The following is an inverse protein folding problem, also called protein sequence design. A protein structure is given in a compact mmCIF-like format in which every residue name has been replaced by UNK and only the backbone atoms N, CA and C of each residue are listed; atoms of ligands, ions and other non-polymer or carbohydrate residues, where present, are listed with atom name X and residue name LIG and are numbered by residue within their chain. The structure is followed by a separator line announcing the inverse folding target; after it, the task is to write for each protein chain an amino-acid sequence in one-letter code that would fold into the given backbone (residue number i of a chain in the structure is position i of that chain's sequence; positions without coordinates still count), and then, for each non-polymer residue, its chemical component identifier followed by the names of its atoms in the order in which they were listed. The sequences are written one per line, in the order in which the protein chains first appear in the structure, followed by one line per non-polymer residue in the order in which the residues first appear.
data_IF_332763528732
#
_entry.id   IF_332763528732
#
_cell.length_a   1.000
_cell.length_b   1.000
_cell.length_c   1.000
_cell.angle_alpha   90.00
_cell.angle_beta   90.00
_cell.angle_gamma   90.00
#
_symmetry.space_group_name_H-M   'P 1'
#
loop_
_entity.id
_entity.type
_entity.pdbx_description
1 polymer ?
#
# COMPACT_ATOMS: atom_id res chain seq x y z
N UNK A 1 -24.18 15.90 -11.51
CA UNK A 1 -23.39 14.62 -11.16
C UNK A 1 -24.43 14.28 -9.47
N UNK A 2 -24.47 13.36 -9.61
CA UNK A 2 -25.06 12.45 -8.40
C UNK A 2 -23.37 12.66 -7.07
N UNK A 3 -23.95 13.04 -6.05
CA UNK A 3 -22.82 12.76 -4.69
C UNK A 3 -22.35 11.29 -4.50
N UNK A 4 -23.44 10.44 -5.57
CA UNK A 4 -22.75 8.84 -5.35
C UNK A 4 -21.43 8.49 -6.14
N UNK A 5 -21.25 9.24 -7.58
CA UNK A 5 -20.71 8.91 -8.27
C UNK A 5 -18.97 9.32 -8.04
N UNK A 6 -19.44 10.48 -7.70
CA UNK A 6 -18.18 11.20 -7.61
C UNK A 6 -17.19 10.77 -5.79
N UNK A 7 -17.70 9.89 -4.79
CA UNK A 7 -17.49 9.56 -3.44
C UNK A 7 -17.09 7.90 -4.15
N UNK A 8 -17.51 6.81 -4.43
CA UNK A 8 -17.54 5.84 -4.55
C UNK A 8 -16.44 5.62 -5.85
N UNK A 9 -16.42 6.53 -6.57
CA UNK A 9 -15.26 6.24 -7.72
C UNK A 9 -14.18 6.83 -8.12
N UNK A 10 -13.96 8.43 -7.21
CA UNK A 10 -12.90 8.91 -7.18
C UNK A 10 -11.81 8.98 -5.80
N UNK A 11 -12.66 8.58 -5.03
CA UNK A 11 -11.54 8.79 -3.32
C UNK A 11 -10.77 7.28 -2.94
N UNK A 12 -11.68 5.89 -3.16
CA UNK A 12 -10.57 4.65 -3.45
C UNK A 12 -9.04 4.81 -4.02
N UNK A 13 -9.53 5.75 -5.49
CA UNK A 13 -7.97 6.25 -5.76
C UNK A 13 -7.13 7.23 -5.37
N UNK A 14 -7.78 8.24 -4.35
CA UNK A 14 -7.37 9.25 -4.23
C UNK A 14 -6.39 8.68 -2.57
N UNK A 15 -6.94 7.98 -1.78
CA UNK A 15 -6.52 7.33 -0.72
C UNK A 15 -4.94 6.74 -0.32
N UNK A 16 -4.25 6.87 -1.67
CA UNK A 16 -3.26 6.17 -1.65
C UNK A 16 -1.70 7.10 -1.49
N UNK A 17 -1.87 8.24 -1.02
CA UNK A 17 -0.96 9.17 -0.94
C UNK A 17 -0.51 9.46 0.86
N UNK A 18 0.34 8.71 0.58
CA UNK A 18 1.58 8.82 2.25
C UNK A 18 2.33 10.07 1.90
N UNK A 19 2.24 10.94 2.69
CA UNK A 19 3.29 12.62 2.86
C UNK A 19 4.43 12.13 2.20
N UNK A 20 4.78 13.18 1.45
CA UNK A 20 5.92 13.28 1.30
C UNK A 20 6.88 13.38 2.20
N UNK A 21 7.79 12.63 2.33
CA UNK A 21 8.87 12.61 3.69
C UNK A 21 10.36 13.36 2.70
N UNK A 22 11.32 13.82 3.19
CA UNK A 22 12.42 14.51 3.60
C UNK A 22 13.21 13.49 2.45
N UNK A 23 14.05 13.93 1.24
CA UNK A 23 14.74 12.99 0.63
C UNK A 23 16.25 13.45 0.15
N UNK A 24 17.45 12.89 0.69
CA UNK A 24 18.63 13.67 0.37
C UNK A 24 18.95 13.87 -1.10
N UNK A 25 18.06 13.52 -2.28
CA UNK A 25 18.18 13.75 -3.57
C UNK A 25 17.24 15.32 -3.94
N UNK A 26 17.06 15.77 -2.98
CA UNK A 26 16.26 17.30 -3.18
C UNK A 26 16.88 18.09 -2.88
N UNK A 27 17.70 17.84 -2.43
CA UNK A 27 18.98 19.08 -2.35
C UNK A 27 20.15 18.62 -2.79
N UNK A 28 20.52 17.73 -3.57
CA UNK A 28 21.99 17.35 -4.10
C UNK A 28 22.00 18.16 -5.46
N UNK A 29 22.50 19.07 -5.64
CA UNK A 29 22.09 20.21 -7.60
C UNK A 29 23.61 20.14 -7.98
N UNK A 30 24.53 19.16 -7.89
CA UNK A 30 26.06 19.47 -8.00
C UNK A 30 26.47 18.36 -9.17
N UNK A 31 26.30 18.65 -10.33
CA UNK A 31 26.78 17.86 -11.52
C UNK A 31 25.71 17.53 -12.26
N UNK A 32 25.74 17.10 -13.85
CA UNK A 32 24.87 16.20 -14.37
C UNK A 32 23.94 14.94 -13.52
N UNK A 33 22.74 15.27 -13.60
CA UNK A 33 22.30 14.03 -12.41
C UNK A 33 22.85 12.38 -13.25
N UNK A 34 23.27 12.44 -14.24
CA UNK A 34 23.85 11.05 -14.82
C UNK A 34 25.26 10.49 -13.49
N UNK A 35 26.18 11.45 -13.39
CA UNK A 35 27.74 11.21 -13.03
C UNK A 35 27.27 10.51 -11.33
N UNK A 36 26.37 11.18 -10.74
CA UNK A 36 25.68 11.18 -9.42
C UNK A 36 25.25 9.45 -9.30
N UNK A 37 25.02 9.60 -10.08
CA UNK A 37 24.05 7.89 -10.51
C UNK A 37 25.16 7.30 -10.42
N UNK A 38 26.02 7.61 -11.64
CA UNK A 38 27.12 6.69 -11.65
C UNK A 38 27.86 6.31 -10.20
N UNK A 39 28.11 7.42 -9.58
CA UNK A 39 28.87 7.13 -8.40
C UNK A 39 28.58 6.32 -6.88
N UNK A 40 26.56 6.39 -7.33
CA UNK A 40 26.33 5.90 -6.17
C UNK A 40 26.52 4.24 -6.69
N UNK A 41 25.56 3.76 -7.99
CA UNK A 41 25.83 2.30 -8.56
C UNK A 41 27.42 1.90 -8.43
N UNK A 42 28.10 2.76 -8.58
CA UNK A 42 29.85 2.24 -8.08
C UNK A 42 30.19 1.42 -7.05
N UNK A 43 29.41 2.42 -6.05
CA UNK A 43 29.88 2.62 -5.18
C UNK A 43 28.58 1.12 -4.35
N UNK A 44 27.87 0.61 -4.63
CA UNK A 44 27.10 -0.63 -4.82
C UNK A 44 27.92 -1.77 -5.17
N UNK A 45 28.20 -1.66 -6.06
CA UNK A 45 29.64 -2.75 -6.93
C UNK A 45 30.43 -2.85 -6.38
N UNK A 46 30.71 -1.65 -5.86
CA UNK A 46 32.63 -1.91 -4.98
C UNK A 46 32.83 -3.11 -4.00
N UNK A 47 33.57 -4.19 -4.67
CA UNK A 47 33.62 -5.31 -3.08
C UNK A 47 34.37 -5.03 -2.23
N UNK A 48 34.38 -4.63 -0.67
CA UNK A 48 34.76 -4.09 0.13
C UNK A 48 34.21 -2.46 0.39
N UNK A 49 33.49 -2.13 -0.41
CA UNK A 49 32.87 -1.19 0.05
C UNK A 49 32.79 -0.60 0.87
N UNK A 50 32.66 0.97 1.11
CA UNK A 50 32.40 1.10 2.48
C UNK A 50 30.74 1.43 3.32
N UNK A 51 30.07 0.47 1.90
CA UNK A 51 28.41 -0.19 2.41
C UNK A 51 28.47 -1.73 3.12
N UNK A 52 29.55 -1.82 3.02
CA UNK A 52 29.61 -3.40 4.11
C UNK A 52 28.81 -4.49 3.72
N UNK A 53 28.16 -4.68 2.62
CA UNK A 53 27.47 -5.84 2.19
C UNK A 53 28.19 -6.77 1.52
N UNK A 54 30.06 -6.88 1.34
CA UNK A 54 30.66 -7.19 0.73
C UNK A 54 30.21 -7.40 -1.10
N UNK A 55 30.09 -8.36 -1.89
CA UNK A 55 29.86 -8.36 -3.43
C UNK A 55 28.11 -8.59 -3.35
N UNK A 56 27.24 -8.52 -2.68
CA UNK A 56 26.06 -8.77 -2.74
C UNK A 56 25.32 -7.53 -3.75
N UNK A 57 25.80 -6.31 -3.98
CA UNK A 57 25.45 -5.64 -5.33
C UNK A 57 25.65 -5.86 -6.23
N UNK A 58 26.66 -6.43 -6.53
CA UNK A 58 27.24 -7.51 -8.19
C UNK A 58 26.49 -8.72 -8.47
N UNK A 59 26.16 -9.59 -6.92
CA UNK A 59 25.86 -10.84 -7.21
C UNK A 59 24.63 -10.59 -7.72
N UNK A 60 23.47 -9.03 -6.96
CA UNK A 60 21.91 -8.77 -7.62
C UNK A 60 22.18 -8.78 -8.65
N UNK A 61 23.58 -7.73 -9.43
CA UNK A 61 23.39 -6.84 -10.45
C UNK A 61 23.30 -8.25 -12.01
N UNK A 62 23.90 -9.02 -11.68
CA UNK A 62 24.77 -10.13 -12.46
C UNK A 62 23.18 -10.91 -12.23
N UNK A 63 22.37 -11.26 -11.87
CA UNK A 63 21.31 -12.14 -11.32
C UNK A 63 20.36 -11.50 -12.05
N UNK A 64 20.19 -10.17 -12.27
CA UNK A 64 19.06 -9.19 -13.04
C UNK A 64 19.22 -9.33 -13.94
N UNK A 65 20.56 -9.01 -14.85
CA UNK A 65 21.06 -9.11 -16.59
C UNK A 65 20.71 -10.72 -16.49
N UNK A 66 21.18 -11.67 -15.97
CA UNK A 66 20.78 -13.33 -16.18
C UNK A 66 19.13 -13.38 -16.73
N UNK A 67 18.43 -12.96 -15.99
CA UNK A 67 16.90 -13.11 -16.06
C UNK A 67 16.57 -12.43 -17.79
N UNK A 68 17.36 -11.82 -18.37
CA UNK A 68 17.16 -11.34 -19.47
C UNK A 68 18.15 -12.24 -20.71
N UNK A 69 19.16 -12.45 -20.28
CA UNK A 69 19.98 -13.26 -21.46
C UNK A 69 19.96 -14.77 -21.37
N UNK A 70 19.42 -15.49 -22.62
CA UNK A 70 19.74 -16.41 -22.75
C UNK A 70 20.77 -17.85 -22.22
N UNK A 71 22.23 -17.40 -22.63
CA UNK A 71 23.52 -17.88 -21.37
C UNK A 71 23.76 -16.64 -20.57
N UNK A 72 23.64 -17.16 -19.51
CA UNK A 72 23.95 -16.54 -18.21
C UNK A 72 25.66 -16.26 -17.98
N UNK A 73 25.98 -14.97 -17.63
CA UNK A 73 27.27 -14.29 -16.78
C UNK A 73 27.76 -15.11 -16.02
N UNK A 74 28.75 -15.17 -15.32
CA UNK A 74 29.54 -15.78 -14.05
C UNK A 74 29.35 -15.22 -13.09
N UNK A 75 29.18 -15.87 -12.32
CA UNK A 75 28.97 -14.79 -11.20
C UNK A 75 30.57 -14.34 -10.64
N UNK A 76 30.76 -13.10 -9.63
CA UNK A 76 31.45 -12.57 -9.69
C UNK A 76 32.76 -13.03 -8.81
N UNK A 77 33.76 -12.50 -8.61
CA UNK A 77 34.18 -11.02 -8.37
C UNK A 77 34.29 -10.05 -9.57
N UNK A 78 33.70 -9.18 -9.63
CA UNK A 78 33.83 -8.08 -10.50
C UNK A 78 34.98 -7.05 -10.55
N UNK A 79 36.09 -6.48 -10.98
CA UNK A 79 36.71 -5.48 -10.34
C UNK A 79 35.84 -4.01 -11.55
N UNK A 80 34.98 -2.95 -10.29
CA UNK A 80 34.57 -2.05 -11.16
C UNK A 80 35.91 -0.75 -11.28
N UNK A 81 35.01 -0.59 -12.30
CA UNK A 81 35.72 0.76 -13.24
C UNK A 81 34.43 2.29 -13.58
N UNK A 82 35.05 3.09 -13.71
CA UNK A 82 34.08 4.38 -14.12
C UNK A 82 34.64 5.44 -14.85
N UNK A 83 33.51 5.61 -15.72
CA UNK A 83 34.04 6.90 -16.39
C UNK A 83 35.38 6.26 -17.78
N UNK A 84 35.17 4.88 -18.13
CA UNK A 84 35.97 4.30 -18.57
C UNK A 84 35.88 4.83 -20.13
N UNK A 85 36.71 5.43 -21.14
CA UNK A 85 37.15 5.48 -22.47
C UNK A 85 37.25 4.27 -23.28
N UNK A 86 36.16 3.77 -23.53
CA UNK A 86 35.93 2.42 -24.47
C UNK A 86 36.61 2.56 -25.66
N UNK A 87 36.52 3.90 -26.39
CA UNK A 87 36.79 3.90 -27.99
C UNK A 87 38.19 3.57 -28.19
N UNK A 88 37.96 3.35 -29.72
CA UNK A 88 39.37 2.44 -30.27
C UNK A 88 40.68 4.21 -30.24
N UNK A 89 42.08 3.60 -29.62
CA UNK A 89 42.62 4.73 -30.24
C UNK A 89 43.30 5.48 -31.02
N UNK A 90 42.84 7.06 -31.37
CA UNK A 90 43.04 7.59 -32.44
C UNK A 90 41.35 8.24 -32.33
N UNK A 91 40.28 7.36 -32.18
CA UNK A 91 38.74 8.18 -32.33
C UNK A 91 38.14 8.67 -31.32
N UNK A 92 37.52 9.70 -31.37
CA UNK A 92 36.67 10.41 -30.47
C UNK A 92 36.24 9.74 -29.06
N UNK A 93 36.19 10.68 -27.81
CA UNK A 93 35.97 9.84 -26.66
C UNK A 93 34.45 9.32 -27.29
N UNK A 94 34.39 7.97 -26.19
CA UNK A 94 33.07 7.01 -25.85
C UNK A 94 32.74 6.63 -24.70
N UNK A 95 32.67 7.26 -23.50
CA UNK A 95 33.17 7.06 -22.23
C UNK A 95 31.57 6.31 -21.62
N UNK A 96 32.10 4.76 -21.68
CA UNK A 96 30.99 3.89 -20.50
C UNK A 96 30.93 4.83 -19.33
N UNK A 97 29.87 4.68 -18.51
CA UNK A 97 29.79 5.39 -17.36
C UNK A 97 30.23 4.22 -16.22
N UNK A 98 30.15 2.91 -16.37
CA UNK A 98 30.37 1.95 -15.71
C UNK A 98 30.89 0.67 -16.25
N UNK A 99 32.08 0.10 -15.85
CA UNK A 99 32.59 -1.23 -16.52
C UNK A 99 32.93 -2.05 -14.99
N UNK A 100 32.37 -3.37 -15.19
CA UNK A 100 32.94 -4.48 -14.37
C UNK A 100 33.19 -5.71 -15.06
N UNK A 101 34.82 -6.32 -14.36
CA UNK A 101 35.31 -6.84 -15.12
C UNK A 101 35.93 -7.96 -14.54
N UNK A 102 36.00 -9.35 -15.15
CA UNK A 102 36.99 -10.77 -14.34
C UNK A 102 37.62 -10.96 -15.33
N UNK A 103 37.67 -12.40 -14.84
CA UNK A 103 38.77 -12.95 -15.32
C UNK A 103 38.17 -13.52 -16.67
N UNK A 104 36.95 -13.81 -16.73
CA UNK A 104 35.68 -14.67 -18.14
C UNK A 104 35.01 -13.36 -18.61
N UNK A 105 34.30 -12.64 -18.16
CA UNK A 105 33.13 -11.46 -18.78
C UNK A 105 33.73 -10.05 -18.20
N UNK A 106 33.19 -9.16 -19.01
CA UNK A 106 33.11 -7.44 -19.09
C UNK A 106 31.55 -7.32 -19.31
N UNK A 107 31.28 -6.77 -18.64
CA UNK A 107 29.65 -6.15 -18.10
C UNK A 107 29.65 -4.57 -18.17
N UNK A 108 29.59 -3.91 -19.79
CA UNK A 108 29.68 -2.49 -20.01
C UNK A 108 28.51 -1.73 -19.71
N UNK A 109 28.58 -0.74 -18.68
CA UNK A 109 27.32 -0.41 -18.40
C UNK A 109 27.08 1.48 -18.88
N UNK A 110 26.21 1.65 -19.25
CA UNK A 110 25.16 2.75 -19.78
C UNK A 110 24.89 2.97 -18.97
N UNK A 111 24.64 4.47 -18.17
CA UNK A 111 23.75 4.77 -16.76
C UNK A 111 23.16 5.81 -17.32
N UNK A 112 21.74 6.10 -17.24
CA UNK A 112 21.36 7.14 -17.79
C UNK A 112 19.53 6.96 -17.47
N UNK A 113 19.14 8.09 -17.69
CA UNK A 113 17.15 8.56 -17.01
C UNK A 113 16.61 7.12 -17.58
N UNK A 114 16.59 6.95 -19.03
CA UNK A 114 16.18 6.82 -20.12
C UNK A 114 16.62 5.20 -20.55
N UNK A 115 16.47 4.53 -20.96
CA UNK A 115 17.00 3.41 -21.57
C UNK A 115 17.29 3.51 -23.18
N UNK A 116 17.91 4.58 -24.04
CA UNK A 116 18.26 4.86 -25.27
C UNK A 116 19.76 4.55 -25.62
N UNK A 117 20.45 4.57 -24.88
CA UNK A 117 22.08 4.40 -25.10
C UNK A 117 22.52 5.83 -25.06
N UNK A 118 21.63 7.35 -24.87
CA UNK A 118 22.87 8.41 -24.64
C UNK A 118 23.07 8.81 -25.81
N UNK A 119 23.19 8.39 -26.82
CA UNK A 119 24.25 8.81 -27.78
C UNK A 119 25.39 7.88 -28.02
N UNK A 120 25.54 7.54 -26.80
CA UNK A 120 26.91 6.09 -27.19
C UNK A 120 26.56 4.66 -28.56
N UNK A 121 28.06 4.59 -28.14
CA UNK A 121 27.59 3.14 -29.62
C UNK A 121 27.81 1.72 -28.74
N UNK A 122 26.37 1.02 -29.41
CA UNK A 122 26.31 0.03 -28.56
C UNK A 122 27.24 -0.97 -28.85
N UNK A 123 27.84 -0.88 -30.29
CA UNK A 123 28.73 -2.08 -30.83
C UNK A 123 29.97 -1.51 -30.25
N UNK A 124 30.54 -0.23 -30.12
CA UNK A 124 31.88 0.13 -29.49
C UNK A 124 31.81 -0.44 -28.46
N UNK A 125 30.72 -0.47 -27.35
CA UNK A 125 30.87 -0.53 -25.95
C UNK A 125 31.31 -2.43 -25.91
N UNK A 126 30.80 -3.34 -26.48
CA UNK A 126 30.63 -4.25 -26.94
C UNK A 126 31.81 -4.94 -27.63
N UNK A 127 32.41 -4.37 -28.49
CA UNK A 127 33.61 -4.66 -29.14
C UNK A 127 34.94 -4.58 -28.00
N UNK A 128 35.05 -3.46 -27.06
CA UNK A 128 35.77 -2.97 -26.02
C UNK A 128 35.57 -4.29 -24.93
N UNK A 129 34.28 -4.62 -24.41
CA UNK A 129 34.37 -5.43 -23.49
C UNK A 129 34.83 -7.05 -24.09
N UNK A 130 34.75 -7.20 -25.42
CA UNK A 130 35.25 -8.56 -25.65
C UNK A 130 36.64 -8.67 -26.19
N UNK A 131 37.61 -7.81 -25.90
CA UNK A 131 39.29 -7.42 -26.10
C UNK A 131 39.57 -8.64 -24.79
N UNK A 132 41.02 -9.58 -25.00
CA UNK A 132 41.34 -10.70 -25.29
C UNK A 132 40.33 -11.80 -24.60
N UNK A 133 39.31 -11.83 -25.58
CA UNK A 133 38.41 -13.21 -25.94
C UNK A 133 37.41 -13.23 -24.67
N UNK A 134 37.53 -12.13 -23.50
CA UNK A 134 36.33 -12.34 -22.63
C UNK A 134 34.88 -12.01 -23.17
N UNK A 135 33.74 -12.87 -22.30
CA UNK A 135 33.05 -12.70 -23.06
C UNK A 135 32.42 -11.38 -22.59
N UNK A 136 31.54 -10.75 -23.20
CA UNK A 136 30.72 -9.24 -23.34
C UNK A 136 29.47 -9.38 -23.26
N UNK A 137 29.25 -8.38 -22.69
CA UNK A 137 27.46 -7.94 -22.17
C UNK A 137 27.25 -6.20 -22.05
N UNK A 138 26.65 -5.15 -23.34
CA UNK A 138 26.25 -4.39 -22.94
C UNK A 138 24.95 -4.03 -22.06
N UNK A 139 25.22 -3.34 -21.32
CA UNK A 139 23.72 -3.41 -20.26
C UNK A 139 23.34 -1.71 -20.03
N UNK A 140 21.80 -1.76 -20.08
CA UNK A 140 21.23 -0.15 -19.95
C UNK A 140 20.56 -0.04 -18.56
N UNK A 141 21.68 0.71 -17.43
CA UNK A 141 21.17 0.60 -16.36
C UNK A 141 20.83 1.78 -15.87
N UNK A 142 19.41 2.34 -15.77
CA UNK A 142 18.17 3.46 -16.21
C UNK A 142 17.48 3.86 -15.11
N UNK A 143 16.58 4.30 -14.99
CA UNK A 143 15.43 4.70 -14.32
C UNK A 143 14.28 4.51 -14.53
N UNK A 144 13.90 5.23 -16.11
CA UNK A 144 12.70 4.50 -17.25
C UNK A 144 13.15 3.30 -18.05
N UNK A 145 12.87 2.39 -18.14
CA UNK A 145 12.49 1.70 -19.82
C UNK A 145 12.13 1.80 -20.79
N UNK A 146 12.41 2.62 -22.20
CA UNK A 146 11.53 2.97 -23.26
C UNK A 146 12.23 2.04 -24.23
N UNK A 147 11.34 0.70 -24.19
CA UNK A 147 12.06 0.31 -25.71
C UNK A 147 12.06 0.51 -26.86
N UNK A 148 10.89 1.48 -26.96
CA UNK A 148 10.86 2.09 -28.48
C UNK A 148 12.17 3.22 -28.67
N UNK A 149 12.76 3.57 -27.91
CA UNK A 149 13.97 4.36 -27.92
C UNK A 149 15.37 3.05 -28.49
N UNK A 150 15.25 1.98 -28.02
CA UNK A 150 16.35 1.24 -28.16
C UNK A 150 16.56 1.08 -29.75
N UNK A 151 17.13 1.89 -30.37
CA UNK A 151 17.61 1.65 -31.95
C UNK A 151 19.10 1.15 -31.72
N UNK A 152 19.39 1.37 -32.93
CA UNK A 152 20.83 0.80 -33.85
C UNK A 152 21.64 -0.21 -32.80
N UNK A 153 21.34 -1.24 -32.16
CA UNK A 153 22.03 -2.45 -31.27
C UNK A 153 21.38 -2.11 -30.34
N UNK A 154 21.01 -1.53 -29.46
CA UNK A 154 20.99 -1.26 -28.19
C UNK A 154 19.08 -1.78 -28.06
N UNK A 155 18.57 -2.32 -28.79
CA UNK A 155 17.79 -3.37 -28.30
C UNK A 155 18.08 -4.48 -28.19
N UNK A 156 19.63 -5.16 -28.14
CA UNK A 156 19.75 -6.36 -27.64
C UNK A 156 20.60 -6.35 -26.36
N UNK A 157 20.80 -5.01 -25.85
CA UNK A 157 21.08 -4.55 -24.62
C UNK A 157 19.91 -5.44 -23.47
N UNK A 158 20.18 -5.75 -22.27
CA UNK A 158 19.99 -6.17 -21.03
C UNK A 158 19.50 -5.07 -20.40
N UNK A 159 18.07 -4.40 -19.86
CA UNK A 159 17.70 -3.60 -19.46
C UNK A 159 17.93 -3.76 -17.96
N UNK A 160 18.62 -3.27 -16.69
CA UNK A 160 18.23 -2.75 -15.67
C UNK A 160 17.54 -1.89 -15.00
N UNK A 161 16.40 -1.69 -14.30
CA UNK A 161 16.02 -0.17 -13.69
C UNK A 161 16.48 -0.05 -12.67
N UNK A 162 17.05 1.11 -11.93
CA UNK A 162 17.01 1.66 -10.91
C UNK A 162 16.17 1.00 -9.47
N UNK A 163 14.71 1.23 -9.68
CA UNK A 163 14.27 0.45 -9.00
C UNK A 163 13.85 -0.87 -8.93
N UNK A 164 14.20 -2.14 -9.89
CA UNK A 164 14.31 -3.36 -9.81
C UNK A 164 15.59 -4.10 -9.63
N UNK A 165 16.62 -3.07 -9.55
CA UNK A 165 17.99 -3.91 -9.06
C UNK A 165 17.85 -2.95 -7.18
N UNK A 166 17.49 -1.77 -6.78
CA UNK A 166 17.23 -1.28 -5.70
C UNK A 166 15.91 -1.78 -4.88
N UNK A 167 14.85 -2.45 -5.37
CA UNK A 167 13.66 -3.05 -4.80
C UNK A 167 14.26 -4.73 -3.84
N UNK A 168 15.32 -5.32 -4.78
CA UNK A 168 15.73 -6.57 -4.79
C UNK A 168 17.07 -6.16 -3.44
N UNK A 169 18.00 -5.28 -3.66
CA UNK A 169 19.23 -5.47 -2.53
C UNK A 169 18.46 -4.78 -0.94
N UNK A 170 17.32 -3.99 -1.24
CA UNK A 170 16.87 -3.71 0.33
C UNK A 170 16.56 -4.52 1.07
N UNK A 171 15.46 -5.68 0.05
CA UNK A 171 14.92 -6.90 0.07
C UNK A 171 16.03 -7.63 1.49
N UNK A 172 17.00 -7.88 0.34
CA UNK A 172 17.75 -8.90 1.27
C UNK A 172 18.50 -8.19 2.18
N UNK A 173 18.92 -7.01 2.55
CA UNK A 173 19.36 -5.95 3.58
C UNK A 173 18.12 -6.16 4.82
N UNK A 174 16.88 -6.02 4.14
CA UNK A 174 15.93 -6.24 5.69
C UNK A 174 15.66 -7.40 5.83
N UNK A 175 16.14 -8.29 5.50
CA UNK A 175 16.07 -9.84 5.74
C UNK A 175 17.34 -10.04 6.70
N UNK A 176 18.15 -9.07 6.39
CA UNK A 176 19.62 -9.34 7.37
C UNK A 176 19.41 -8.42 8.79
N UNK A 177 19.07 -9.07 10.08
CA UNK A 177 18.17 -7.98 10.78
C UNK A 177 19.42 -7.37 11.44
N UNK A 178 21.06 -8.05 11.29
CA UNK A 178 21.98 -6.86 11.57
C UNK A 178 22.44 -6.04 10.94
N UNK A 179 22.76 -6.12 9.80
CA UNK A 179 23.23 -5.48 8.61
C UNK A 179 22.40 -3.55 8.98
N UNK A 180 21.50 -3.42 8.98
CA UNK A 180 20.74 -2.22 9.81
C UNK A 180 20.96 -1.41 10.37
N UNK A 181 21.43 -2.19 11.48
CA UNK A 181 21.76 -2.31 13.42
C UNK A 181 23.32 -1.87 12.98
N UNK A 182 23.70 -2.33 12.37
CA UNK A 182 25.82 -1.90 12.81
C UNK A 182 26.00 -1.11 11.45
N UNK A 183 25.18 -0.66 10.02
CA UNK A 183 25.18 0.41 8.96
C UNK A 183 24.54 0.81 8.70
N UNK A 184 23.87 1.89 10.00
CA UNK A 184 22.56 2.37 10.05
C UNK A 184 22.67 3.95 9.43
N UNK A 185 24.06 4.19 8.76
CA UNK A 185 24.20 5.71 7.69
C UNK A 185 23.76 5.23 6.47
N UNK A 186 24.93 4.01 6.05
CA UNK A 186 24.35 3.25 4.69
C UNK A 186 23.08 2.91 4.73
N UNK A 187 22.15 2.12 5.58
CA UNK A 187 20.92 1.72 5.39
C UNK A 187 19.95 2.71 5.05
N UNK A 188 20.42 3.84 5.46
CA UNK A 188 19.27 4.67 5.32
C UNK A 188 19.88 5.60 4.30
N UNK A 189 21.03 6.10 3.82
CA UNK A 189 21.15 6.33 2.23
C UNK A 189 20.46 5.92 1.47
N UNK A 190 20.60 4.13 1.62
CA UNK A 190 20.28 2.98 0.58
C UNK A 190 18.72 2.89 0.70
N UNK A 191 18.07 3.33 1.18
CA UNK A 191 16.30 3.75 1.97
C UNK A 191 16.01 4.96 1.26
N UNK A 192 17.09 5.83 0.92
CA UNK A 192 16.62 7.33 0.56
C UNK A 192 16.70 6.87 -1.10
N UNK A 193 18.07 6.61 -1.41
CA UNK A 193 18.01 5.84 -2.85
C UNK A 193 17.23 5.00 -3.45
N UNK A 194 16.74 4.04 -2.97
CA UNK A 194 15.30 3.19 -2.84
C UNK A 194 14.13 3.98 -2.69
N UNK A 195 14.24 4.85 -2.13
CA UNK A 195 13.12 5.44 -2.10
C UNK A 195 12.78 6.90 -3.24
N UNK A 196 13.74 6.81 -3.60
CA UNK A 196 13.64 7.79 -4.78
C UNK A 196 13.53 7.10 -5.98
N UNK A 197 13.70 5.87 -6.35
CA UNK A 197 13.58 5.25 -7.62
C UNK A 197 12.26 4.62 -7.67
N UNK A 198 11.96 3.63 -6.26
CA UNK A 198 10.74 2.83 -5.98
C UNK A 198 9.73 3.88 -5.47
N UNK A 199 9.55 4.47 -5.28
CA UNK A 199 8.47 5.58 -4.36
C UNK A 199 8.58 7.27 -5.37
N UNK A 200 9.07 7.28 -6.58
CA UNK A 200 8.69 8.49 -6.82
C UNK A 200 7.66 9.40 -6.67
N UNK A 201 7.98 10.10 -5.40
CA UNK A 201 7.70 11.36 -4.65
C UNK A 201 6.17 11.16 -4.75
N UNK A 202 5.91 10.50 -3.46
CA UNK A 202 3.95 10.30 -2.94
C UNK A 202 3.38 10.68 -4.61
N UNK A 203 3.78 10.41 -5.36
CA UNK A 203 2.99 10.14 -6.48
C UNK A 203 2.12 9.08 -6.98
N UNK A 204 0.97 8.85 -7.12
CA UNK A 204 0.13 7.75 -7.86
C UNK A 204 0.92 7.42 -8.40
N UNK A 205 1.13 5.84 -8.69
CA UNK A 205 1.53 4.88 -10.06
C UNK A 205 1.37 5.62 -10.98
N UNK A 206 1.91 5.12 -12.25
CA UNK A 206 1.03 5.98 -13.84
C UNK A 206 0.16 5.07 -13.92
N UNK A 207 -0.09 3.86 -13.64
CA UNK A 207 -1.52 3.17 -12.98
C UNK A 207 -2.31 3.76 -12.46
N UNK A 208 -2.13 4.19 -11.10
CA UNK A 208 -2.79 5.10 -10.29
C UNK A 208 -3.73 6.15 -10.86
N UNK A 209 -3.09 6.74 -11.52
CA UNK A 209 -2.80 8.28 -12.54
C UNK A 209 -4.22 7.60 -13.32
N UNK A 210 -3.60 6.87 -13.84
CA UNK A 210 -4.65 6.54 -15.10
C UNK A 210 -6.09 6.05 -14.73
N UNK A 211 -6.15 5.19 -13.90
CA UNK A 211 -7.14 5.12 -13.38
C UNK A 211 -7.68 6.24 -12.67
N UNK A 212 -7.04 7.13 -12.32
CA UNK A 212 -8.20 8.59 -11.74
C UNK A 212 -8.30 9.15 -12.87
N UNK A 213 -7.71 9.08 -14.22
CA UNK A 213 -8.09 9.39 -15.32
C UNK A 213 -9.13 8.91 -15.79
N UNK A 214 -9.44 7.68 -16.01
CA UNK A 214 -10.49 6.65 -16.18
C UNK A 214 -11.79 6.80 -15.29
N UNK A 215 -11.56 7.13 -13.93
CA UNK A 215 -12.73 7.71 -13.13
C UNK A 215 -12.98 9.06 -13.43
N UNK A 216 -12.30 10.19 -13.69
CA UNK A 216 -12.61 11.20 -13.96
C UNK A 216 -13.64 11.49 -15.61
N UNK A 217 -12.84 10.84 -16.30
CA UNK A 217 -13.95 10.25 -17.52
C UNK A 217 -15.46 9.57 -17.56
N UNK A 218 -15.30 8.77 -16.44
CA UNK A 218 -16.24 8.34 -16.25
C UNK A 218 -17.72 8.89 -15.34
N UNK A 219 -16.75 9.47 -14.82
CA UNK A 219 -18.11 10.58 -13.72
C UNK A 219 -18.14 11.87 -14.78
N UNK A 220 -17.89 11.98 -15.70
CA UNK A 220 -17.44 13.33 -16.56
C UNK A 220 -17.35 14.50 -15.91
N UNK A 221 -16.57 14.23 -15.03
CA UNK A 221 -15.32 15.18 -14.46
C UNK A 221 -14.41 15.38 -15.48
N UNK A 222 -13.81 14.73 -16.53
CA UNK A 222 -13.13 15.37 -17.26
C UNK A 222 -12.97 16.43 -18.12
N UNK A 223 -14.48 17.27 -17.98
CA UNK A 223 -14.83 18.23 -18.84
C UNK A 223 -13.66 19.22 -17.68
N UNK A 224 -13.42 19.21 -16.49
CA UNK A 224 -12.38 20.02 -15.93
C UNK A 224 -11.09 20.60 -16.81
N UNK A 225 -10.25 19.18 -17.64
CA UNK A 225 -9.58 19.41 -18.03
C UNK A 225 -9.45 20.38 -19.18
N UNK A 226 -10.66 21.25 -19.65
CA UNK A 226 -10.99 21.79 -20.81
C UNK A 226 -10.72 23.46 -19.75
N UNK A 227 -10.52 23.36 -18.45
CA UNK A 227 -10.24 25.03 -17.95
C UNK A 227 -8.88 25.08 -18.13
N UNK A 228 -8.73 26.28 -18.66
CA UNK A 228 -7.36 26.87 -18.99
C UNK A 228 -6.28 27.28 -17.70
N UNK A 229 -7.46 27.87 -16.70
CA UNK A 229 -6.71 28.14 -15.61
C UNK A 229 -7.08 26.70 -14.96
N UNK A 230 -6.03 26.27 -15.04
CA UNK A 230 -5.66 24.79 -14.14
C UNK A 230 -5.50 24.68 -12.69
N UNK A 231 -5.25 25.75 -12.26
CA UNK A 231 -5.09 25.75 -10.48
C UNK A 231 -6.44 25.87 -10.00
N UNK A 232 -7.32 26.71 -10.86
CA UNK A 232 -9.06 26.93 -10.05
C UNK A 232 -9.21 25.49 -10.12
N UNK A 233 -9.34 24.89 -11.75
CA UNK A 233 -9.95 23.71 -11.58
C UNK A 233 -9.87 22.49 -10.59
N UNK A 234 -8.17 22.55 -10.33
CA UNK A 234 -8.26 21.71 -9.30
C UNK A 234 -8.95 21.90 -7.91
N UNK A 235 -8.65 23.52 -7.56
CA UNK A 235 -9.21 24.00 -6.76
C UNK A 235 -10.80 23.71 -6.15
N UNK A 236 -11.44 23.73 -7.38
CA UNK A 236 -12.41 23.44 -7.48
C UNK A 236 -13.02 22.14 -6.93
N UNK A 237 -12.38 21.07 -7.71
CA UNK A 237 -12.59 19.65 -7.68
C UNK A 237 -12.71 19.14 -6.21
N UNK A 238 -11.48 19.98 -5.49
CA UNK A 238 -11.14 19.38 -3.97
C UNK A 238 -12.36 20.20 -3.18
N UNK A 239 -12.69 21.23 -3.34
CA UNK A 239 -13.79 21.96 -2.40
C UNK A 239 -15.23 21.15 -2.63
N UNK A 240 -15.66 20.54 -4.11
CA UNK A 240 -16.54 19.79 -4.09
C UNK A 240 -16.45 18.17 -3.31
N UNK A 241 -15.17 17.67 -3.60
CA UNK A 241 -14.65 16.38 -2.90
C UNK A 241 -15.17 16.44 -1.31
N UNK A 242 -14.63 17.73 -0.88
CA UNK A 242 -14.53 18.02 0.82
C UNK A 242 -16.44 18.42 1.36
N UNK A 243 -16.86 19.10 0.56
CA UNK A 243 -18.26 19.20 0.28
C UNK A 243 -18.92 17.56 0.45
N UNK A 244 -18.92 16.92 -0.30
CA UNK A 244 -20.05 15.91 -0.35
C UNK A 244 -19.32 14.98 0.25
N UNK A 245 -18.04 14.89 1.19
CA UNK A 245 -17.16 13.67 2.39
C UNK A 245 -18.08 14.28 3.29
N UNK A 246 -18.55 16.17 3.86
CA UNK A 246 -19.15 15.91 4.48
C UNK A 246 -20.41 16.02 4.68
N UNK A 247 -21.00 16.09 3.66
CA UNK A 247 -22.33 15.54 3.56
C UNK A 247 -22.56 14.50 3.78
N UNK A 248 -22.11 13.36 3.15
CA UNK A 248 -22.05 11.57 3.53
C UNK A 248 -22.06 11.41 4.31
N UNK A 249 -20.76 11.60 5.46
CA UNK A 249 -20.30 11.75 6.60
C UNK A 249 -21.85 12.12 7.66
N UNK A 250 -22.36 13.26 7.50
CA UNK A 250 -23.26 13.77 8.00
C UNK A 250 -24.65 12.93 7.96
N UNK A 251 -25.25 12.55 6.82
CA UNK A 251 -26.09 11.93 6.28
C UNK A 251 -25.94 10.14 6.62
N UNK A 252 -24.54 9.54 6.96
CA UNK A 252 -24.26 8.29 7.49
C UNK A 252 -24.58 8.33 9.11
N UNK A 253 -24.52 9.59 9.37
CA UNK A 253 -24.88 9.71 11.03
C UNK A 253 -26.14 9.70 11.19
N UNK A 254 -27.41 10.42 10.87
CA UNK A 254 -28.30 10.56 10.58
C UNK A 254 -29.47 9.15 10.17
N UNK A 255 -28.57 8.27 9.30
CA UNK A 255 -28.75 6.78 8.84
C UNK A 255 -28.38 5.92 10.15
N UNK A 256 -27.05 5.90 10.79
CA UNK A 256 -27.12 5.41 12.34
C UNK A 256 -27.96 5.83 12.78
N UNK A 257 -28.32 6.91 13.34
CA UNK A 257 -29.18 7.34 14.65
C UNK A 257 -30.90 7.19 14.06
N UNK A 258 -31.27 6.88 13.28
CA UNK A 258 -32.27 6.63 12.62
C UNK A 258 -32.40 5.15 13.06
N UNK A 259 -31.44 4.09 12.49
CA UNK A 259 -31.47 2.62 12.33
C UNK A 259 -31.43 1.92 14.57
N UNK A 260 -30.34 2.94 15.06
CA UNK A 260 -30.48 2.90 16.95
C UNK A 260 -31.68 2.97 16.92
N UNK A 261 -32.35 4.06 17.14
CA UNK A 261 -33.97 4.76 17.33
C UNK A 261 -34.88 3.62 16.91
N UNK A 262 -35.15 2.90 15.59
CA UNK A 262 -35.56 1.59 15.14
C UNK A 262 -35.63 0.29 16.04
N UNK A 263 -33.79 0.19 16.66
CA UNK A 263 -33.48 -1.07 17.00
C UNK A 263 -33.89 -1.10 18.66
N UNK A 264 -34.02 0.47 19.09
CA UNK A 264 -34.48 0.01 20.84
C UNK A 264 -35.59 0.42 20.79
N UNK A 265 -36.87 0.81 19.47
CA UNK A 265 -38.72 0.44 19.77
C UNK A 265 -38.42 -1.31 19.47
N UNK A 266 -37.67 -1.65 18.62
CA UNK A 266 -37.86 -3.28 18.48
C UNK A 266 -37.76 -3.80 19.57
N UNK A 267 -36.25 -3.71 20.64
CA UNK A 267 -35.59 -4.27 21.82
C UNK A 267 -36.41 -4.32 22.82
N UNK A 268 -37.13 -2.59 22.90
CA UNK A 268 -38.35 -2.30 24.09
C UNK A 268 -39.43 -3.09 23.88
N UNK A 269 -39.90 -3.35 22.52
CA UNK A 269 -41.71 -3.86 22.13
C UNK A 269 -41.74 -5.23 21.74
N UNK A 270 -40.57 -5.70 21.70
CA UNK A 270 -40.24 -6.85 21.31
C UNK A 270 -39.34 -8.19 22.06
N UNK A 271 -38.35 -7.34 21.56
CA UNK A 271 -37.41 -8.41 21.68
C UNK A 271 -37.04 -8.75 23.69
N UNK A 272 -37.13 -7.54 23.99
CA UNK A 272 -37.22 -7.73 25.79
C UNK A 272 -38.09 -8.47 26.65
N UNK A 273 -39.12 -8.90 25.68
CA UNK A 273 -40.49 -9.96 26.49
C UNK A 273 -40.04 -11.10 25.78
N UNK A 274 -39.33 -11.74 24.52
CA UNK A 274 -38.94 -12.49 24.16
C UNK A 274 -37.79 -13.29 24.80
N UNK A 275 -36.83 -12.33 25.60
CA UNK A 275 -35.70 -13.03 25.87
C UNK A 275 -35.76 -13.24 27.91
N UNK A 276 -36.86 -12.62 28.18
CA UNK A 276 -37.53 -13.09 29.51
C UNK A 276 -38.31 -14.20 29.14
N UNK A 277 -38.89 -14.02 28.70
CA UNK A 277 -39.68 -15.68 28.46
C UNK A 277 -38.33 -16.98 28.04
N UNK A 278 -37.32 -16.82 27.47
CA UNK A 278 -36.50 -17.59 27.05
C UNK A 278 -35.32 -18.04 28.03
N UNK A 279 -35.12 -16.78 29.08
CA UNK A 279 -34.20 -16.96 30.35
C UNK A 279 -34.30 -16.65 31.94
N UNK A 280 -35.76 -16.44 31.72
CA UNK A 280 -36.40 -16.05 32.86
C UNK A 280 -36.78 -14.66 33.41
N UNK A 281 -37.96 -14.21 34.14
CA UNK A 281 -38.33 -12.88 34.40
C UNK A 281 -36.62 -12.40 34.98
N UNK A 282 -36.76 -10.89 34.73
CA UNK A 282 -35.62 -10.20 35.43
C UNK A 282 -34.47 -10.45 34.20
N UNK A 283 -33.88 -11.51 33.25
CA UNK A 283 -33.06 -11.07 32.31
C UNK A 283 -32.42 -9.84 31.73
N UNK A 284 -33.68 -9.16 31.00
CA UNK A 284 -33.26 -8.06 30.65
C UNK A 284 -34.78 -7.08 31.53
N UNK A 285 -33.86 -6.59 32.18
CA UNK A 285 -34.81 -5.35 33.05
C UNK A 285 -34.55 -3.73 32.74
N UNK A 286 -33.64 -3.40 32.25
CA UNK A 286 -33.44 -2.21 31.34
C UNK A 286 -32.76 -2.40 30.11
N UNK A 287 -33.18 -1.32 29.30
CA UNK A 287 -32.70 -1.17 27.73
C UNK A 287 -31.69 0.32 27.71
N UNK A 288 -30.82 0.67 27.56
CA UNK A 288 -30.20 1.77 27.77
C UNK A 288 -29.41 2.02 26.22
N UNK A 289 -29.39 3.23 25.61
CA UNK A 289 -28.90 3.40 24.70
C UNK A 289 -28.39 4.94 24.59
N UNK A 290 -28.16 5.66 25.73
CA UNK A 290 -27.67 7.14 25.61
C UNK A 290 -25.56 7.35 25.69
N UNK A 291 -25.17 6.21 25.18
CA UNK A 291 -24.02 5.73 25.42
C UNK A 291 -23.05 7.52 24.30
N UNK A 292 -21.95 7.74 24.85
CA UNK A 292 -21.35 8.84 23.63
C UNK A 292 -20.13 8.30 23.34
N UNK A 293 -19.54 8.90 22.22
CA UNK A 293 -18.22 8.64 21.43
C UNK A 293 -18.61 7.52 21.19
N UNK A 294 -17.16 6.61 20.80
CA UNK A 294 -17.19 5.09 19.92
C UNK A 294 -18.28 4.43 20.27
N UNK A 295 -18.90 4.59 21.78
CA UNK A 295 -19.93 3.48 21.85
C UNK A 295 -21.12 3.98 21.44
N UNK A 296 -21.41 5.17 20.99
CA UNK A 296 -22.84 6.15 20.87
C UNK A 296 -23.51 5.18 20.13
N UNK A 297 -23.11 4.15 19.02
CA UNK A 297 -24.04 3.21 18.19
C UNK A 297 -24.01 1.73 18.51
N UNK A 298 -24.49 2.02 19.91
CA UNK A 298 -24.91 0.37 20.95
C UNK A 298 -26.29 0.76 21.95
N UNK A 299 -27.14 -0.38 21.77
CA UNK A 299 -28.35 -0.84 22.81
C UNK A 299 -27.62 -2.20 23.75
N UNK A 300 -27.61 -1.55 24.80
CA UNK A 300 -27.20 -2.40 25.92
C UNK A 300 -28.74 -2.78 27.03
N UNK A 301 -28.68 -4.38 26.93
CA UNK A 301 -29.96 -5.08 28.05
C UNK A 301 -29.46 -5.23 29.09
N UNK A 302 -29.49 -4.76 30.03
CA UNK A 302 -28.89 -4.62 31.25
C UNK A 302 -30.23 -5.53 32.25
N UNK A 303 -29.61 -6.54 32.85
CA UNK A 303 -30.16 -7.71 33.77
C UNK A 303 -30.62 -6.72 35.27
N UNK A 304 -31.44 -7.47 36.03
CA UNK A 304 -31.41 -6.67 37.14
C UNK A 304 -31.07 -6.98 38.26
N UNK A 305 -30.35 -5.75 39.12
CA UNK A 305 -29.08 -6.25 40.33
C UNK A 305 -29.76 -7.52 40.90
N UNK A 306 -28.68 -8.04 41.40
CA UNK A 306 -28.64 -9.10 42.21
C UNK A 306 -28.87 -10.56 41.34
N UNK A 307 -29.24 -10.70 40.33
CA UNK A 307 -28.95 -12.35 39.51
C UNK A 307 -27.41 -12.35 39.05
N UNK A 308 -27.18 -13.89 39.94
CA UNK A 308 -26.08 -13.99 39.82
C UNK A 308 -25.23 -14.61 38.83
N UNK A 309 -23.83 -14.22 38.30
CA UNK A 309 -23.01 -14.81 38.16
C UNK A 309 -22.95 -14.68 36.18
N UNK A 310 -24.51 -14.74 35.69
CA UNK A 310 -24.46 -14.43 34.06
C UNK A 310 -25.17 -13.08 33.75
N UNK A 311 -25.29 -12.49 35.12
CA UNK A 311 -25.73 -11.10 34.96
C UNK A 311 -24.61 -10.14 34.30
N UNK A 312 -23.90 -10.68 33.33
CA UNK A 312 -23.05 -9.63 32.31
C UNK A 312 -24.48 -8.81 31.39
N UNK A 313 -24.13 -8.03 30.95
CA UNK A 313 -25.28 -7.38 29.79
C UNK A 313 -24.53 -7.27 28.68
N UNK A 314 -25.63 -7.81 27.62
CA UNK A 314 -26.20 -8.26 26.03
C UNK A 314 -26.00 -6.83 25.55
N UNK A 315 -24.69 -6.46 24.79
CA UNK A 315 -24.71 -6.15 23.86
C UNK A 315 -25.10 -5.96 22.67
N UNK A 316 -26.14 -4.74 21.65
CA UNK A 316 -26.10 -5.14 20.10
C UNK A 316 -25.37 -3.59 20.18
N UNK A 317 -24.53 -4.03 18.60
CA UNK A 317 -23.58 -2.97 18.28
C UNK A 317 -23.93 -2.96 16.59
N UNK A 318 -23.64 -1.52 16.38
CA UNK A 318 -23.90 -1.59 14.96
C UNK A 318 -22.65 -0.75 14.78
N UNK A 319 -22.34 -0.21 13.11
CA UNK A 319 -21.45 0.54 12.43
C UNK A 319 -20.26 0.76 13.31
N UNK A 320 -19.63 2.38 13.76
CA UNK A 320 -18.49 2.43 14.76
C UNK A 320 -18.64 1.68 15.76
N UNK A 321 -19.55 1.06 16.39
CA UNK A 321 -19.54 0.82 17.56
C UNK A 321 -19.04 -0.75 17.52
N UNK A 322 -19.66 -1.13 16.46
CA UNK A 322 -19.36 -2.97 15.97
C UNK A 322 -17.94 -3.26 15.85
N UNK A 323 -17.26 -1.91 14.92
CA UNK A 323 -16.08 -2.15 14.41
C UNK A 323 -14.96 -2.40 15.56
N UNK A 324 -15.47 -1.16 16.29
CA UNK A 324 -14.52 -0.86 17.63
C UNK A 324 -14.65 -2.03 18.70
N UNK A 325 -15.38 -2.63 18.63
CA UNK A 325 -15.41 -3.82 19.67
C UNK A 325 -14.16 -5.10 18.42
N UNK A 326 -14.77 -5.27 17.70
CA UNK A 326 -14.42 -6.56 16.82
C UNK A 326 -12.57 -5.95 16.20
N UNK A 327 -12.26 -5.14 16.43
CA UNK A 327 -10.93 -4.99 15.49
C UNK A 327 -10.17 -4.06 16.96
N UNK A 328 -10.80 -3.58 17.63
CA UNK A 328 -9.80 -2.47 18.48
C UNK A 328 -9.25 -2.44 19.58
N UNK A 329 -10.84 -3.23 20.46
CA UNK A 329 -11.01 -3.45 22.02
C UNK A 329 -9.84 -4.91 22.40
N UNK A 330 -8.98 -4.96 23.46
CA UNK A 330 -8.19 -5.92 23.38
C UNK A 330 -9.14 -6.63 24.19
N UNK A 331 -9.97 -6.18 25.21
CA UNK A 331 -10.77 -7.04 26.44
C UNK A 331 -11.73 -8.19 25.71
N UNK A 332 -12.12 -8.07 24.43
CA UNK A 332 -12.75 -9.42 23.80
C UNK A 332 -11.95 -10.51 23.01
N UNK A 333 -12.41 -11.69 23.85
CA UNK A 333 -10.96 -13.05 23.42
C UNK A 333 -11.54 -13.86 22.45
N UNK A 334 -12.87 -13.74 21.90
CA UNK A 334 -13.22 -14.20 20.75
C UNK A 334 -14.06 -13.16 19.74
N UNK A 335 -13.55 -12.97 18.60
CA UNK A 335 -13.71 -12.16 17.53
C UNK A 335 -13.99 -12.44 16.36
N UNK A 336 -14.97 -11.61 15.43
CA UNK A 336 -15.10 -12.14 13.95
C UNK A 336 -13.69 -11.40 13.13
N UNK A 337 -13.68 -12.62 12.51
CA UNK A 337 -12.30 -12.13 11.49
C UNK A 337 -12.55 -10.88 11.00
N UNK A 338 -11.52 -9.45 10.65
CA UNK A 338 -11.66 -8.35 9.96
C UNK A 338 -11.63 -8.72 8.62
N UNK A 339 -11.21 -9.91 7.99
CA UNK A 339 -11.41 -10.10 6.72
C UNK A 339 -13.21 -10.94 6.46
N UNK A 340 -13.69 -11.15 7.15
CA UNK A 340 -14.89 -11.91 6.93
C UNK A 340 -16.08 -11.26 7.65
N UNK A 341 -15.91 -9.99 8.10
CA UNK A 341 -16.29 -8.86 8.61
C UNK A 341 -17.22 -7.98 8.32
N UNK A 342 -18.48 -8.12 8.31
CA UNK A 342 -19.49 -7.43 7.69
C UNK A 342 -20.01 -6.40 8.26
N UNK A 343 -19.97 -5.26 8.39
CA UNK A 343 -20.43 -4.03 9.07
C UNK A 343 -21.65 -3.13 8.81
N UNK A 344 -22.06 -3.89 7.68
CA UNK A 344 -23.53 -4.03 7.25
C UNK A 344 -24.92 -4.54 8.34
N UNK A 345 -24.02 -5.11 8.96
CA UNK A 345 -25.10 -6.08 9.85
C UNK A 345 -24.74 -5.78 11.37
N UNK A 346 -25.59 -6.30 12.22
CA UNK A 346 -25.49 -6.04 13.50
C UNK A 346 -24.63 -6.64 14.56
N UNK A 347 -23.94 -6.75 15.68
CA UNK A 347 -23.04 -7.31 15.79
C UNK A 347 -23.53 -7.24 17.43
N UNK A 348 -23.20 -8.43 18.49
CA UNK A 348 -23.64 -8.88 19.58
C UNK A 348 -22.61 -9.70 20.47
N UNK A 349 -22.83 -8.55 21.25
CA UNK A 349 -20.97 -8.97 22.32
C UNK A 349 -21.82 -8.96 23.97
N UNK A 350 -21.66 -10.29 24.27
CA UNK A 350 -21.47 -10.92 26.05
C UNK A 350 -20.37 -10.95 26.51
N UNK A 351 -20.33 -9.96 27.70
CA UNK A 351 -19.70 -10.10 28.33
C UNK A 351 -18.85 -11.61 29.27
N UNK A 352 -19.80 -12.01 29.61
CA UNK A 352 -20.14 -13.46 30.11
C UNK A 352 -19.05 -14.10 29.58
N UNK A 353 -18.50 -14.38 28.47
CA UNK A 353 -17.87 -15.17 27.30
C UNK A 353 -16.58 -14.82 26.76
N UNK A 354 -16.69 -13.50 26.88
CA UNK A 354 -16.18 -12.35 26.00
C UNK A 354 -15.80 -12.55 25.12
N UNK A 355 -17.12 -12.10 24.43
CA UNK A 355 -17.75 -12.96 22.92
C UNK A 355 -18.24 -11.67 21.65
N UNK A 356 -17.58 -11.46 20.89
CA UNK A 356 -18.18 -10.94 19.62
C UNK A 356 -18.61 -11.67 18.45
N UNK A 357 -19.94 -11.69 18.46
CA UNK A 357 -20.07 -12.29 17.22
C UNK A 357 -21.34 -11.71 16.53
N UNK A 358 -20.92 -11.73 15.15
CA UNK A 358 -22.08 -11.16 13.80
C UNK A 358 -23.61 -11.54 14.04
N UNK A 359 -24.51 -11.06 13.82
CA UNK A 359 -25.80 -11.43 13.57
C UNK A 359 -26.15 -11.54 12.12
N UNK A 360 -26.91 -12.33 11.59
CA UNK A 360 -27.47 -12.79 10.73
C UNK A 360 -28.56 -11.00 10.23
N UNK A 361 -28.81 -10.14 10.90
CA UNK A 361 -29.87 -9.49 10.71
C UNK A 361 -28.73 -7.97 10.70
N UNK A 362 -29.36 -7.41 9.84
CA UNK A 362 -28.49 -6.35 8.81
C UNK A 362 -29.23 -4.88 9.40
N UNK A 363 -28.49 -3.87 8.89
CA UNK A 363 -28.56 -2.39 9.63
C UNK A 363 -30.28 -2.05 8.38
N UNK A 364 -30.07 -2.32 7.50
CA UNK A 364 -31.48 -2.34 6.62
C UNK A 364 -32.63 -2.63 6.89
N UNK A 365 -32.27 -3.94 7.32
CA UNK A 365 -33.57 -4.85 7.98
C UNK A 365 -34.08 -4.04 9.17
N UNK A 366 -33.24 -3.60 10.15
CA UNK A 366 -33.89 -2.75 11.19
C UNK A 366 -34.24 -1.67 10.72
N UNK A 367 -33.60 -0.70 9.83
CA UNK A 367 -34.16 0.64 9.22
C UNK A 367 -35.67 0.43 8.77
N UNK A 368 -36.08 -0.90 8.21
CA UNK A 368 -37.42 -0.50 7.06
C UNK A 368 -38.20 -1.80 8.16
N UNK A 369 -37.52 -1.67 9.14
CA UNK A 369 -38.47 -2.48 10.29
C UNK A 369 -38.20 -4.07 10.47
N UNK A 370 -38.10 -4.68 11.94
CA UNK A 370 -38.16 -5.91 11.45
C UNK A 370 -39.54 -5.94 12.17
N UNK A 371 -40.22 -7.70 12.03
CA UNK A 371 -41.20 -8.20 12.12
C UNK A 371 -41.33 -8.60 13.57
N UNK A 372 -42.26 -8.19 14.68
CA UNK A 372 -42.76 -9.29 15.59
C UNK A 372 -42.39 -10.18 15.69
N UNK A 373 -42.38 -11.03 14.74
CA UNK A 373 -42.30 -12.75 14.89
C UNK A 373 -40.69 -13.05 14.21
N UNK A 374 -40.30 -12.14 14.25
CA UNK A 374 -38.65 -12.39 13.81
C UNK A 374 -37.51 -12.55 15.25
N UNK A 375 -37.18 -14.02 15.28
CA UNK A 375 -36.33 -14.50 15.98
C UNK A 375 -35.09 -14.65 16.19
N UNK A 376 -34.47 -14.32 14.98
CA UNK A 376 -33.20 -14.58 14.23
C UNK A 376 -32.07 -13.68 16.00
N UNK A 377 -32.99 -12.59 16.18
CA UNK A 377 -31.79 -12.27 17.22
C UNK A 377 -31.93 -12.39 18.50
N UNK A 378 -33.06 -13.21 18.86
CA UNK A 378 -33.70 -13.97 19.48
C UNK A 378 -32.40 -15.18 20.18
N UNK A 379 -32.83 -16.23 19.10
CA UNK A 379 -31.80 -17.03 18.93
C UNK A 379 -30.10 -17.18 18.94
N UNK A 380 -29.88 -16.15 18.49
CA UNK A 380 -28.45 -15.83 18.25
C UNK A 380 -27.84 -15.25 19.65
N UNK A 381 -28.89 -14.60 20.59
CA UNK A 381 -28.91 -14.09 21.62
C UNK A 381 -28.66 -15.24 22.70
N UNK A 382 -29.48 -16.10 22.62
CA UNK A 382 -29.50 -17.37 22.94
C UNK A 382 -28.42 -18.59 23.12
N UNK A 383 -27.76 -18.28 21.96
CA UNK A 383 -26.94 -19.51 21.46
C UNK A 383 -25.68 -18.88 22.25
N UNK A 384 -25.61 -17.38 21.99
CA UNK A 384 -23.89 -16.59 22.54
C UNK A 384 -23.89 -16.37 23.58
N UNK A 385 -25.15 -16.34 24.91
CA UNK A 385 -25.26 -16.47 25.93
C UNK A 385 -25.10 -18.03 27.01
N UNK A 386 -25.09 -18.74 26.04
CA UNK A 386 -25.32 -20.32 26.10
C UNK A 386 -23.96 -20.63 25.90
N UNK A 387 -22.76 -19.93 24.93
CA UNK A 387 -21.93 -20.63 24.45
C UNK A 387 -21.88 -21.50 23.33
N UNK A 388 -22.93 -21.78 22.49
CA UNK A 388 -23.46 -22.43 21.37
C UNK A 388 -22.70 -21.72 20.26
#
# INVERSE_FOLDING_TARGET
MSANELLTQLLPVLGKSEAVGFNVFDVMHHGTHEKQLSNIFRWIFEIGGTHNFEGLGQDLFVEVINEELGEGLPAGPYTVRQEVNTAKPGLEWDIADIVLESDSAVIVVENYGTSDGHGHEYEGYLEFGRRGGKRSVVVLLCGEEDRALQTDGWENAPVVTYERLLDRLIRKLDDDSTYAKRNAEQYTFLSQVHRKFSKGKARMSDKDVLDFITAMCATGEARRYQERDRDVAAERLASDLAQQARERYGESRDVLQHVKSRLLTYVNGVLKGQLNAAFGEGRVERVVANHQGIYQWAVILEPAPGHDASGSPIQIKLGPSAWFVNEQEPTWRRKVDPRLADYSRLFLTYAGNHEVRQSAVTLHEVLYGLDAGDTRLLDEIVALVRGE
#
